data_IF_847616046449
#
_entry.id   IF_847616046449
#
_cell.length_a   1.000
_cell.length_b   1.000
_cell.length_c   1.000
_cell.angle_alpha   90.00
_cell.angle_beta   90.00
_cell.angle_gamma   90.00
#
_symmetry.space_group_name_H-M   'P 1'
#
loop_
_entity.id
_entity.type
_entity.pdbx_description
1 polymer ?
#
# COMPACT_ATOMS: atom_id res chain seq x y z
N UNK A 1 28.01 -2.47 15.68
CA UNK A 1 27.28 -2.44 17.05
C UNK A 1 25.94 -2.16 16.78
N UNK A 2 24.94 -3.06 17.53
CA UNK A 2 23.52 -2.89 17.90
C UNK A 2 23.39 -1.63 18.63
N UNK A 3 22.38 -0.56 18.42
CA UNK A 3 21.97 -0.03 19.08
C UNK A 3 21.36 -0.14 20.86
N UNK A 4 21.84 0.66 21.59
CA UNK A 4 21.57 -0.15 23.08
C UNK A 4 19.91 0.13 23.61
N UNK A 5 19.12 -0.10 24.25
CA UNK A 5 17.68 -0.49 24.59
C UNK A 5 17.37 1.14 24.85
N UNK A 6 18.58 2.01 25.24
CA UNK A 6 17.76 3.24 25.83
C UNK A 6 18.52 4.40 24.80
N UNK A 7 18.87 4.35 23.82
CA UNK A 7 19.47 4.77 22.74
C UNK A 7 18.06 5.24 21.68
N UNK A 8 17.26 4.21 21.46
CA UNK A 8 15.86 3.80 20.76
C UNK A 8 15.06 5.02 20.84
N UNK A 9 14.70 5.44 20.23
CA UNK A 9 13.65 6.56 20.10
C UNK A 9 12.32 5.68 20.41
N UNK A 10 12.29 4.49 19.84
CA UNK A 10 10.96 3.99 20.22
C UNK A 10 11.28 2.37 20.88
N UNK A 11 11.42 2.67 22.53
CA UNK A 11 12.50 1.87 23.28
C UNK A 11 11.30 0.76 24.14
N UNK A 12 10.26 1.00 24.43
CA UNK A 12 9.06 0.44 24.67
C UNK A 12 7.97 0.01 23.48
N UNK A 13 7.81 -1.47 24.50
CA UNK A 13 6.84 -2.36 23.71
C UNK A 13 5.77 -2.78 24.56
N UNK A 14 4.16 -2.63 23.49
CA UNK A 14 2.98 -2.67 23.90
C UNK A 14 2.51 -4.26 22.78
N UNK A 15 2.13 -5.26 23.67
CA UNK A 15 1.64 -6.39 23.33
C UNK A 15 0.18 -6.70 23.65
N UNK A 16 -0.50 -7.24 22.94
CA UNK A 16 -2.27 -7.78 23.08
C UNK A 16 -2.14 -8.78 22.15
N UNK A 17 -3.35 -9.78 23.00
CA UNK A 17 -3.87 -10.97 22.26
C UNK A 17 -5.52 -11.02 21.50
N UNK A 18 -5.60 -11.27 20.57
CA UNK A 18 -6.26 -11.08 19.47
C UNK A 18 -6.92 -12.67 19.30
N UNK A 19 -8.59 -12.75 19.27
CA UNK A 19 -8.64 -13.72 18.48
C UNK A 19 -8.71 -13.34 16.82
N UNK A 20 -9.00 -14.57 16.13
CA UNK A 20 -8.66 -14.85 14.76
C UNK A 20 -9.59 -14.03 13.95
N UNK A 21 -11.15 -13.37 14.55
CA UNK A 21 -11.94 -12.74 13.57
C UNK A 21 -11.19 -11.58 14.18
N UNK A 22 -10.73 -10.85 15.38
CA UNK A 22 -9.93 -9.15 15.36
C UNK A 22 -9.24 -9.39 14.76
N UNK A 23 -8.21 -10.29 14.32
CA UNK A 23 -6.52 -10.13 13.67
C UNK A 23 -7.31 -9.61 12.37
N UNK A 24 -7.99 -10.93 11.89
CA UNK A 24 -8.56 -10.18 10.08
C UNK A 24 -9.01 -9.27 10.03
N UNK A 25 -10.03 -8.64 11.12
CA UNK A 25 -10.11 -7.27 10.85
C UNK A 25 -9.46 -6.09 11.00
N UNK A 26 -7.88 -6.08 12.06
CA UNK A 26 -6.93 -4.98 11.89
C UNK A 26 -6.36 -5.99 10.55
N UNK A 27 -5.91 -6.44 10.04
CA UNK A 27 -5.06 -6.61 9.00
C UNK A 27 -5.60 -6.01 7.94
N UNK A 28 -7.14 -6.18 7.66
CA UNK A 28 -7.79 -5.57 6.28
C UNK A 28 -7.66 -3.89 6.86
N UNK A 29 -7.88 -3.28 7.73
CA UNK A 29 -7.78 -1.79 8.09
C UNK A 29 -6.25 -1.46 7.63
N UNK A 30 -5.10 -2.21 8.02
CA UNK A 30 -3.78 -2.09 7.66
C UNK A 30 -3.65 -1.90 6.00
N UNK A 31 -3.90 -3.18 5.90
CA UNK A 31 -3.64 -3.12 4.25
C UNK A 31 -4.58 -1.82 3.97
N UNK A 32 -6.04 -1.45 3.93
CA UNK A 32 -6.79 -0.05 3.36
C UNK A 32 -6.55 1.18 3.75
N UNK A 33 -5.31 1.41 4.67
CA UNK A 33 -4.71 2.20 5.12
C UNK A 33 -3.57 2.45 4.17
N UNK A 34 -2.70 1.33 3.97
CA UNK A 34 -1.44 1.80 3.00
C UNK A 34 -0.69 1.84 3.75
N UNK A 35 -0.75 1.94 5.39
CA UNK A 35 0.59 1.92 5.99
C UNK A 35 1.15 1.24 6.76
N UNK A 36 2.09 0.86 7.05
CA UNK A 36 3.21 -0.43 7.64
C UNK A 36 2.43 -0.42 9.19
N UNK A 37 2.60 -2.01 9.74
CA UNK A 37 1.75 -2.31 10.48
C UNK A 37 2.19 -1.36 12.32
N UNK A 38 3.52 -1.34 12.12
CA UNK A 38 3.94 0.00 13.08
C UNK A 38 3.37 0.88 13.35
N UNK A 39 3.22 1.90 11.87
CA UNK A 39 2.51 3.39 11.68
C UNK A 39 1.29 3.27 11.76
N UNK A 40 0.21 1.97 11.82
CA UNK A 40 -0.85 1.83 11.93
C UNK A 40 -1.36 1.76 13.99
N UNK A 41 -0.96 0.97 13.98
CA UNK A 41 -1.07 0.06 15.36
C UNK A 41 -0.44 1.99 16.04
N UNK A 42 0.65 2.61 16.25
CA UNK A 42 0.90 3.52 16.60
C UNK A 42 -0.46 5.01 16.60
N UNK A 43 -0.68 5.23 15.30
CA UNK A 43 -1.65 6.08 15.00
C UNK A 43 -3.03 5.99 16.18
N UNK A 44 -3.74 4.41 16.00
CA UNK A 44 -4.58 3.91 16.35
C UNK A 44 -4.78 4.05 18.09
N UNK A 45 -3.45 3.55 18.29
CA UNK A 45 -3.55 3.82 20.01
C UNK A 45 -3.26 5.31 20.18
N UNK A 46 -2.79 5.71 19.86
CA UNK A 46 -2.59 7.35 19.73
C UNK A 46 -3.75 7.73 19.76
N UNK A 47 -4.74 7.45 19.32
CA UNK A 47 -6.27 8.47 18.63
C UNK A 47 -5.88 9.33 17.29
N UNK A 48 -4.91 9.11 16.81
CA UNK A 48 -4.54 9.74 15.65
C UNK A 48 -5.29 9.29 14.67
N UNK A 49 -5.95 10.15 13.89
CA UNK A 49 -6.85 9.96 13.06
C UNK A 49 -6.23 9.22 11.57
N UNK A 50 -6.54 7.53 10.87
CA UNK A 50 -6.32 6.91 10.07
C UNK A 50 -6.79 6.68 8.87
N UNK A 51 -6.69 7.55 7.88
CA UNK A 51 -7.29 7.66 6.59
C UNK A 51 -7.38 6.27 5.89
N UNK A 52 -8.42 6.06 5.03
CA UNK A 52 -8.06 4.60 3.80
C UNK A 52 -7.96 5.43 3.10
N UNK A 53 -6.95 5.13 2.11
CA UNK A 53 -6.37 5.34 0.77
C UNK A 53 -7.00 3.85 -0.21
N UNK A 54 -8.17 4.28 -0.51
CA UNK A 54 -8.64 3.37 -1.09
C UNK A 54 -8.04 2.56 -2.59
N UNK A 55 -7.60 4.34 -2.93
CA UNK A 55 -6.55 4.75 -4.80
C UNK A 55 -5.79 3.79 -4.54
N UNK A 56 -4.71 3.34 -3.47
CA UNK A 56 -3.55 2.55 -4.16
C UNK A 56 -3.84 1.42 -3.67
N UNK A 57 -4.65 0.57 -2.88
CA UNK A 57 -4.55 -1.49 -2.91
C UNK A 57 -5.00 -1.54 -4.26
N UNK A 58 -5.95 -0.97 -4.46
CA UNK A 58 -6.86 -1.73 -5.85
C UNK A 58 -5.44 -1.61 -6.94
N UNK A 59 -5.21 -0.26 -6.88
CA UNK A 59 -4.03 -0.01 -7.96
C UNK A 59 -2.79 -0.92 -8.32
N UNK A 60 -2.09 -0.95 -7.25
CA UNK A 60 -1.29 -1.64 -6.99
C UNK A 60 -1.92 -3.72 -7.47
N UNK A 61 -2.94 -3.95 -6.55
CA UNK A 61 -3.27 -5.49 -7.13
C UNK A 61 -3.56 -5.18 -8.65
N UNK A 62 -4.44 -4.68 -9.32
CA UNK A 62 -4.36 -4.48 -10.72
C UNK A 62 -2.78 -4.25 -11.60
N UNK A 63 -2.14 -3.32 -10.89
CA UNK A 63 -0.56 -3.99 -11.81
C UNK A 63 -0.38 -4.70 -11.57
N UNK A 64 -0.13 -6.11 -10.36
CA UNK A 64 0.63 -7.08 -10.20
C UNK A 64 -0.25 -7.74 -11.64
N UNK A 65 -1.33 -7.90 -11.32
CA UNK A 65 -1.97 -9.16 -12.47
C UNK A 65 -1.83 -8.19 -14.27
N UNK A 66 -1.86 -6.99 -14.12
CA UNK A 66 -1.10 -6.51 -15.61
C UNK A 66 0.43 -7.16 -16.04
N UNK A 67 1.02 -6.65 -15.16
CA UNK A 67 2.75 -7.34 -15.06
C UNK A 67 2.90 -8.70 -15.22
N UNK A 68 2.33 -9.69 -14.38
CA UNK A 68 1.88 -10.94 -14.74
C UNK A 68 1.06 -11.57 -16.57
N UNK A 69 -0.22 -10.68 -16.83
CA UNK A 69 -0.63 -10.68 -18.09
C UNK A 69 0.94 -10.89 -19.50
N UNK A 70 1.68 -9.84 -19.00
CA UNK A 70 2.67 -9.00 -20.17
C UNK A 70 3.39 -10.21 -20.35
N UNK A 71 4.21 -11.12 -19.09
CA UNK A 71 4.90 -12.24 -18.94
C UNK A 71 4.71 -13.25 -19.79
N UNK A 72 3.11 -13.20 -19.82
CA UNK A 72 2.80 -14.52 -20.43
C UNK A 72 2.45 -14.21 -21.89
N UNK A 73 2.34 -13.04 -22.31
CA UNK A 73 2.24 -12.59 -23.24
C UNK A 73 3.51 -12.65 -24.59
N UNK A 74 4.75 -12.33 -23.57
CA UNK A 74 6.08 -12.36 -24.16
C UNK A 74 6.54 -13.02 -25.13
N UNK A 75 5.96 -14.78 -24.27
CA UNK A 75 6.00 -15.85 -24.47
C UNK A 75 5.18 -16.47 -25.84
N UNK A 76 3.76 -15.75 -25.81
CA UNK A 76 2.85 -16.40 -27.45
C UNK A 76 3.26 -15.31 -28.45
N UNK A 77 3.06 -15.93 -29.91
CA UNK A 77 3.66 -15.16 -31.42
C UNK A 77 2.43 -14.62 -31.54
N UNK A 78 1.22 -14.72 -31.27
CA UNK A 78 0.08 -14.48 -32.73
C UNK A 78 -0.36 -12.99 -32.41
N UNK A 79 -1.30 -12.62 -33.53
CA UNK A 79 -1.34 -11.43 -33.53
C UNK A 79 -2.14 -10.78 -32.60
N UNK A 80 -3.20 -11.33 -32.15
CA UNK A 80 -4.40 -11.32 -30.86
C UNK A 80 -3.44 -10.71 -29.74
N UNK A 81 -2.25 -11.64 -29.26
CA UNK A 81 -1.26 -11.53 -28.04
C UNK A 81 -0.46 -10.15 -28.16
N UNK A 82 -0.01 -9.84 -29.61
CA UNK A 82 0.99 -8.93 -29.60
C UNK A 82 -0.95 -7.00 -29.31
N UNK A 83 -2.31 -7.27 -29.71
CA UNK A 83 -2.75 -6.63 -29.96
C UNK A 83 -3.14 -6.61 -28.28
N UNK A 84 -3.42 -7.58 -27.24
CA UNK A 84 -3.22 -7.38 -26.02
C UNK A 84 -2.59 -7.09 -25.03
N UNK A 85 -0.63 -6.93 -25.47
CA UNK A 85 0.09 -6.60 -24.75
C UNK A 85 0.36 -4.94 -25.15
N UNK A 86 -0.29 -4.49 -26.56
CA UNK A 86 -0.32 -3.24 -26.63
C UNK A 86 -1.97 -2.04 -25.34
N UNK A 87 -2.63 -2.50 -25.33
CA UNK A 87 -3.76 -2.51 -24.56
C UNK A 87 -3.16 -2.71 -23.06
N UNK A 88 -2.36 -3.78 -22.75
CA UNK A 88 -2.06 -3.85 -21.17
C UNK A 88 -0.88 -2.45 -21.05
N UNK A 89 0.00 -2.17 -21.70
CA UNK A 89 1.11 -0.82 -21.69
C UNK A 89 0.21 0.02 -21.68
N UNK A 90 -0.95 0.62 -22.75
CA UNK A 90 -1.43 1.79 -22.71
C UNK A 90 -2.15 1.89 -20.99
N UNK A 91 -3.05 0.72 -20.48
CA UNK A 91 -3.70 1.11 -19.42
C UNK A 91 -2.31 1.08 -18.14
N UNK A 92 -1.23 0.53 -17.86
CA UNK A 92 -0.25 0.61 -16.88
C UNK A 92 0.35 2.35 -17.09
N UNK A 93 0.33 3.14 -18.49
CA UNK A 93 0.89 4.35 -18.55
C UNK A 93 -0.45 5.04 -18.11
N UNK A 94 -1.70 4.36 -18.13
CA UNK A 94 -2.72 5.94 -17.71
C UNK A 94 -2.72 5.30 -16.28
N UNK A 95 -2.27 4.48 -15.54
CA UNK A 95 -2.23 3.76 -13.78
C UNK A 95 -1.16 5.07 -13.78
N UNK A 96 0.06 5.03 -14.34
CA UNK A 96 1.36 6.22 -13.85
C UNK A 96 0.84 7.06 -13.88
N UNK A 97 -0.11 7.71 -14.73
CA UNK A 97 -0.03 9.15 -14.73
C UNK A 97 -1.32 9.74 -13.72
N UNK A 98 -2.23 8.76 -13.29
CA UNK A 98 -3.27 8.62 -12.26
C UNK A 98 -2.61 8.83 -10.58
N UNK A 99 -1.63 8.37 -10.74
CA UNK A 99 -0.46 8.49 -9.37
C UNK A 99 0.20 9.89 -9.47
N UNK A 100 -0.09 10.76 -10.08
CA UNK A 100 0.29 12.12 -9.40
C UNK A 100 0.01 12.74 -7.84
N UNK A 101 0.50 12.27 -7.12
CA UNK A 101 0.48 13.04 -6.14
C UNK A 101 -1.06 13.72 -5.22
N UNK A 102 -2.00 13.46 -5.18
CA UNK A 102 -2.89 14.33 -4.19
C UNK A 102 -2.10 15.04 -3.62
N UNK A 103 -1.59 16.71 -3.67
CA UNK A 103 -0.68 17.49 -2.94
C UNK A 103 -1.32 17.64 -1.92
N UNK A 104 -1.35 16.89 -0.63
CA UNK A 104 -1.49 17.25 0.81
C UNK A 104 -1.02 18.73 0.67
N UNK A 105 -2.00 19.85 0.90
CA UNK A 105 -1.81 20.94 1.16
C UNK A 105 -1.33 20.90 2.48
N UNK A 106 0.20 21.60 2.81
CA UNK A 106 0.29 21.44 4.12
C UNK A 106 0.06 22.56 4.89
N UNK A 107 -1.23 22.02 5.65
CA UNK A 107 -1.88 22.44 6.92
C UNK A 107 -1.04 22.81 7.92
N UNK A 108 -0.37 24.17 7.50
CA UNK A 108 0.41 24.71 8.47
C UNK A 108 -0.06 24.58 9.80
N UNK A 109 0.38 23.93 11.27
CA UNK A 109 -0.15 24.08 12.50
C UNK A 109 0.39 25.71 12.37
N UNK A 110 -0.51 26.24 13.08
CA UNK A 110 -0.62 27.49 13.73
C UNK A 110 -1.34 27.16 15.44
N UNK A 111 -0.61 27.52 16.44
CA UNK A 111 -0.84 27.81 17.70
C UNK A 111 -0.31 26.74 18.62
#
# INVERSE_FOLDING_TARGET
>A
MACRREDRFRRNTIAFWLSDEEKAQVEARIILSGLPKGDYYRKAVLGKEVTVTAGNYMSNRVAKVLEQILVHLESGNTEDEKLLLELVKQLLEIQQNRNAPAGNRSISETD
#
